data_IF_458731242201
#
_entry.id   IF_458731242201
#
_cell.length_a   1.000
_cell.length_b   1.000
_cell.length_c   1.000
_cell.angle_alpha   90.00
_cell.angle_beta   90.00
_cell.angle_gamma   90.00
#
_symmetry.space_group_name_H-M   'P 1'
#
loop_
_entity.id
_entity.type
_entity.pdbx_description
1 polymer ?
#
# COMPACT_ATOMS: atom_id res chain seq x y z
N UNK A 1 21.43 -2.37 14.38
CA UNK A 1 20.99 -3.91 13.91
C UNK A 1 19.13 -3.49 14.24
N UNK A 2 18.52 -4.36 13.31
CA UNK A 2 17.00 -4.13 13.58
C UNK A 2 16.52 -5.66 14.72
N UNK A 3 16.35 -4.99 15.78
CA UNK A 3 14.98 -5.78 16.83
C UNK A 3 15.29 -7.25 16.17
N UNK A 4 16.51 -7.93 16.62
CA UNK A 4 16.00 -9.07 16.20
C UNK A 4 15.71 -10.07 15.11
N UNK A 5 14.96 -9.37 14.25
CA UNK A 5 14.44 -9.94 12.91
C UNK A 5 15.99 -10.65 11.86
N UNK A 6 15.90 -11.08 11.63
CA UNK A 6 16.88 -11.87 10.44
C UNK A 6 17.19 -11.65 9.06
N UNK A 7 17.73 -10.57 8.84
CA UNK A 7 18.12 -10.07 7.47
C UNK A 7 17.53 -10.45 6.18
N UNK A 8 17.29 -11.80 5.83
CA UNK A 8 17.19 -12.44 4.93
C UNK A 8 15.42 -12.70 5.09
N UNK A 9 14.56 -12.07 6.11
CA UNK A 9 13.38 -12.25 6.35
C UNK A 9 13.02 -10.08 6.32
N UNK A 10 13.76 -9.51 5.93
CA UNK A 10 13.95 -8.38 5.65
C UNK A 10 13.69 -7.42 4.20
N UNK A 11 13.52 -7.10 3.32
CA UNK A 11 12.72 -7.04 2.11
C UNK A 11 12.75 -5.29 1.94
N UNK A 12 13.55 -4.48 1.43
CA UNK A 12 13.54 -3.47 1.21
C UNK A 12 12.63 -3.00 -0.52
N UNK A 13 11.74 -2.21 -0.08
CA UNK A 13 10.99 -1.65 -1.53
C UNK A 13 11.56 0.06 -1.63
N UNK A 14 12.05 0.49 -2.42
CA UNK A 14 12.69 1.70 -2.76
C UNK A 14 12.10 2.43 -4.11
N UNK A 15 11.32 1.90 -5.09
CA UNK A 15 10.72 2.10 -6.19
C UNK A 15 9.76 3.46 -6.45
N UNK A 16 8.50 2.94 -5.23
CA UNK A 16 7.86 3.66 -4.81
C UNK A 16 7.79 5.25 -4.61
N UNK A 17 6.53 5.83 -4.96
CA UNK A 17 6.60 7.42 -4.88
C UNK A 17 5.46 7.62 -3.64
N UNK A 18 4.38 7.11 -3.81
CA UNK A 18 3.28 7.03 -3.15
C UNK A 18 2.61 6.08 -2.71
N UNK A 19 1.36 5.89 -2.15
CA UNK A 19 1.04 4.99 -1.19
C UNK A 19 0.64 3.57 -2.29
N UNK A 20 0.24 4.25 -3.65
CA UNK A 20 -0.43 3.27 -4.36
C UNK A 20 0.87 2.92 -4.85
N UNK A 21 2.10 3.55 -5.43
CA UNK A 21 3.07 2.41 -5.99
C UNK A 21 3.60 1.50 -4.58
N UNK A 22 3.65 1.91 -3.40
CA UNK A 22 3.86 1.06 -2.26
C UNK A 22 3.02 -0.77 -2.35
N UNK A 23 1.73 -0.12 -2.59
CA UNK A 23 1.18 -1.67 -2.88
C UNK A 23 1.69 -2.59 -3.94
N UNK A 24 1.56 -1.74 -5.24
CA UNK A 24 1.74 -2.01 -6.56
C UNK A 24 3.13 -3.18 -6.47
N UNK A 25 3.96 -2.19 -5.82
CA UNK A 25 5.54 -2.72 -6.06
C UNK A 25 6.05 -3.68 -5.04
N UNK A 26 5.64 -3.74 -3.79
CA UNK A 26 5.38 -4.53 -2.89
C UNK A 26 4.78 -6.44 -3.14
N UNK A 27 3.41 -5.82 -3.96
CA UNK A 27 2.57 -7.07 -4.33
C UNK A 27 3.43 -7.61 -5.82
N UNK A 28 4.18 -6.85 -6.42
CA UNK A 28 4.62 -7.34 -7.64
C UNK A 28 5.90 -8.02 -7.69
N UNK A 29 7.06 -7.56 -6.98
CA UNK A 29 7.91 -7.95 -6.22
C UNK A 29 8.22 -9.12 -5.43
N UNK A 30 7.30 -9.17 -4.24
CA UNK A 30 7.36 -9.93 -3.46
C UNK A 30 6.52 -10.96 -2.48
N UNK A 31 5.03 -10.14 -2.96
CA UNK A 31 4.28 -11.51 -3.19
C UNK A 31 3.46 -12.50 -4.05
N UNK A 32 4.35 -12.05 -5.28
CA UNK A 32 3.71 -12.88 -6.85
C UNK A 32 4.16 -14.43 -6.10
N UNK A 33 3.59 -15.43 -6.20
CA UNK A 33 3.57 -16.73 -6.00
C UNK A 33 3.55 -16.95 -4.55
N UNK A 34 3.24 -15.72 -3.76
CA UNK A 34 3.07 -16.22 -2.28
C UNK A 34 1.50 -16.72 -1.82
N UNK A 35 1.37 -17.77 -1.50
CA UNK A 35 0.23 -17.90 -1.18
C UNK A 35 -0.53 -16.89 -0.22
N UNK A 36 -1.88 -16.74 -0.48
CA UNK A 36 -2.86 -15.75 0.37
C UNK A 36 -2.88 -15.95 1.48
N UNK A 37 -2.77 -14.50 3.00
CA UNK A 37 -2.80 -14.93 4.00
C UNK A 37 -2.53 -13.54 4.80
N UNK A 38 -2.98 -13.83 6.28
CA UNK A 38 -3.32 -12.51 6.79
C UNK A 38 -1.55 -11.66 6.63
N UNK A 39 -2.16 -10.53 6.62
CA UNK A 39 -0.94 -9.30 6.37
C UNK A 39 -1.23 -8.29 7.46
N UNK A 40 -0.45 -7.67 7.89
CA UNK A 40 -0.52 -6.52 8.78
C UNK A 40 0.38 -5.75 8.40
N UNK A 41 -0.26 -4.20 8.00
CA UNK A 41 0.05 -3.03 7.43
C UNK A 41 0.16 -1.89 8.14
N UNK A 42 1.24 -1.77 8.73
CA UNK A 42 1.63 -1.11 10.20
C UNK A 42 2.16 0.96 9.36
N UNK A 43 1.10 1.67 9.62
CA UNK A 43 1.30 2.62 9.33
C UNK A 43 0.80 3.61 10.32
N UNK A 44 1.68 5.36 10.09
CA UNK A 44 0.87 6.44 10.77
C UNK A 44 -0.25 6.38 10.93
N UNK A 45 -1.09 6.83 12.15
CA UNK A 45 -2.90 6.82 12.09
C UNK A 45 -3.27 7.51 10.92
N UNK A 46 -2.91 9.01 10.31
CA UNK A 46 -3.52 9.73 9.50
C UNK A 46 -3.64 8.56 8.45
N UNK A 47 -2.49 8.16 8.28
CA UNK A 47 -2.29 7.82 6.66
C UNK A 47 -3.15 6.09 6.72
N UNK A 48 -3.66 5.47 7.49
CA UNK A 48 -4.13 4.23 7.83
C UNK A 48 -5.29 3.78 6.69
N UNK A 49 -5.73 4.79 6.72
CA UNK A 49 -7.50 4.31 6.03
C UNK A 49 -7.23 4.39 4.97
N UNK A 50 -6.07 5.13 3.88
CA UNK A 50 -5.64 5.25 2.43
C UNK A 50 -5.02 4.11 2.41
N UNK A 51 -4.04 3.56 3.45
CA UNK A 51 -3.09 2.76 3.09
C UNK A 51 -3.86 1.34 3.03
N UNK A 52 -5.14 1.20 3.74
CA UNK A 52 -5.43 -0.17 3.86
C UNK A 52 -6.92 -0.32 2.40
N UNK A 53 -7.32 0.81 2.39
CA UNK A 53 -8.11 0.80 0.71
C UNK A 53 -7.45 0.61 -0.17
N UNK A 54 -5.86 1.34 -0.35
CA UNK A 54 -5.28 0.96 -1.54
C UNK A 54 -4.53 -0.62 -1.40
N UNK A 55 -4.38 -1.13 -0.28
CA UNK A 55 -3.80 -2.36 -0.44
C UNK A 55 -4.71 -3.60 0.01
N UNK A 56 -5.65 -3.28 -0.29
CA UNK A 56 -7.11 -4.28 -0.33
C UNK A 56 -7.46 -4.38 -1.62
N UNK A 57 -7.47 -3.32 -2.38
CA UNK A 57 -7.82 -3.23 -3.83
C UNK A 57 -6.31 -3.91 -4.68
N UNK A 58 -5.47 -3.87 -4.23
CA UNK A 58 -4.10 -4.25 -4.96
C UNK A 58 -4.11 -5.90 -5.11
N UNK A 59 -4.13 -5.99 -3.53
CA UNK A 59 -4.08 -7.29 -3.32
C UNK A 59 -5.64 -8.48 -3.82
N UNK A 60 -6.54 -7.73 -3.47
CA UNK A 60 -7.65 -8.64 -3.95
C UNK A 60 -8.60 -9.10 -2.46
N UNK A 61 -9.42 -10.13 -2.76
CA UNK A 61 -10.09 -10.40 -1.53
C UNK A 61 -9.43 -11.80 -0.86
N UNK A 62 -8.76 -12.60 -1.05
CA UNK A 62 -8.24 -13.31 -1.42
C UNK A 62 -7.32 -12.85 -0.08
N UNK A 63 -6.74 -12.00 0.29
CA UNK A 63 -5.73 -11.04 1.50
C UNK A 63 -6.23 -10.50 2.23
N UNK A 64 -6.21 -11.08 3.76
CA UNK A 64 -6.55 -10.43 4.76
C UNK A 64 -5.93 -9.50 5.20
N UNK A 65 -5.89 -8.53 4.87
CA UNK A 65 -5.14 -7.02 5.42
C UNK A 65 -5.82 -6.41 6.79
N UNK A 66 -5.06 -6.38 7.66
CA UNK A 66 -5.03 -5.97 9.01
C UNK A 66 -4.18 -4.61 8.87
N UNK A 67 -4.77 -3.35 9.33
CA UNK A 67 -4.53 -2.21 9.55
C UNK A 67 -3.77 -1.93 11.00
N UNK A 68 -2.60 -1.65 11.09
CA UNK A 68 -2.41 -1.65 12.45
C UNK A 68 -1.65 -0.12 12.93
N UNK A 69 -2.14 0.45 13.36
CA UNK A 69 -1.93 2.17 13.95
C UNK A 69 -0.27 2.21 14.71
N UNK A 70 0.82 2.59 13.92
CA UNK A 70 1.93 3.51 14.60
C UNK A 70 2.03 4.21 15.47
N UNK A 71 2.67 4.41 16.74
CA UNK A 71 2.50 5.67 17.24
C UNK A 71 2.34 6.91 16.57
N UNK A 72 1.88 7.92 17.09
CA UNK A 72 1.59 9.30 16.89
C UNK A 72 2.77 10.02 16.91
N UNK A 73 3.06 10.72 16.00
CA UNK A 73 4.48 11.98 16.25
C UNK A 73 4.25 13.26 15.59
N UNK A 74 4.45 14.39 16.38
CA UNK A 74 3.81 15.98 16.54
C UNK A 74 3.77 16.50 15.25
N UNK A 75 4.42 15.82 13.88
CA UNK A 75 4.04 15.95 12.41
C UNK A 75 2.58 16.09 11.71
N UNK A 76 2.08 14.87 12.78
CA UNK A 76 1.02 13.45 11.87
C UNK A 76 -0.69 14.72 12.18
N UNK A 77 -0.32 15.66 12.69
CA UNK A 77 -1.60 16.63 12.14
C UNK A 77 -1.93 17.76 10.86
N UNK A 78 -0.54 17.68 10.52
CA UNK A 78 -0.50 18.83 9.12
C UNK A 78 -0.34 17.88 8.27
N UNK A 79 0.00 16.56 8.46
CA UNK A 79 -0.29 15.68 7.54
C UNK A 79 -1.62 15.43 6.88
N UNK A 80 -2.42 14.98 8.37
CA UNK A 80 -3.83 14.55 8.30
C UNK A 80 -4.85 15.38 7.19
N UNK A 81 -4.50 16.68 7.38
CA UNK A 81 -5.36 17.64 6.94
C UNK A 81 -5.59 17.35 5.27
N UNK A 82 -4.46 16.83 4.30
CA UNK A 82 -4.92 15.97 3.17
C UNK A 82 -5.61 14.77 2.64
N UNK A 83 -5.32 14.23 3.77
CA UNK A 83 -5.34 12.74 3.34
C UNK A 83 -7.36 12.61 2.87
N UNK A 84 -7.75 13.11 3.21
CA UNK A 84 -9.18 13.21 2.19
C UNK A 84 -9.25 13.56 1.02
N UNK A 85 -8.20 14.52 0.28
CA UNK A 85 -8.02 14.57 -0.81
C UNK A 85 -7.13 13.49 -1.91
N UNK A 86 -6.20 13.11 -1.01
CA UNK A 86 -5.61 11.87 -1.64
C UNK A 86 -6.36 10.75 -1.30
N UNK A 87 -7.56 10.49 -0.64
CA UNK A 87 -7.95 9.24 -0.64
C UNK A 87 -9.09 9.10 -1.46
N UNK A 88 -9.51 10.41 -2.25
CA UNK A 88 -10.32 10.90 -3.19
C UNK A 88 -9.83 10.15 -4.70
N UNK A 89 -8.20 10.76 -4.71
CA UNK A 89 -7.54 10.32 -5.50
C UNK A 89 -7.35 8.53 -5.90
N UNK A 90 -6.71 8.05 -4.96
CA UNK A 90 -6.68 6.65 -4.93
C UNK A 90 -8.05 6.02 -5.30
N UNK A 91 -9.10 6.49 -4.95
CA UNK A 91 -10.90 6.06 -5.25
C UNK A 91 -10.61 6.03 -6.91
N UNK A 92 -10.69 7.28 -7.14
CA UNK A 92 -10.60 7.72 -8.77
C UNK A 92 -9.39 7.12 -9.23
N UNK A 93 -8.05 6.72 -9.03
CA UNK A 93 -7.32 5.98 -9.45
C UNK A 93 -7.50 3.90 -9.72
N UNK A 94 -8.46 4.06 -8.89
CA UNK A 94 -8.60 2.40 -8.86
C UNK A 94 -10.15 2.39 -9.50
N UNK A 95 -11.09 3.68 -10.01
CA UNK A 95 -12.33 3.28 -10.44
C UNK A 95 -12.16 2.46 -11.95
N UNK A 96 -13.43 1.82 -11.84
CA UNK A 96 -13.31 0.58 -13.04
C UNK A 96 -12.31 -0.53 -13.66
N UNK A 97 -11.27 -0.60 -12.48
CA UNK A 97 -10.56 -1.91 -12.07
C UNK A 97 -11.43 -2.64 -11.08
N UNK A 98 -11.48 -3.63 -11.08
CA UNK A 98 -11.91 -5.08 -10.18
C UNK A 98 -10.97 -5.21 -9.10
N UNK A 99 -10.77 -5.13 -7.41
CA UNK A 99 -9.87 -5.41 -6.65
C UNK A 99 -9.46 -6.90 -7.17
N UNK A 100 -7.50 -6.91 -6.94
CA UNK A 100 -7.01 -7.79 -7.08
C UNK A 100 -6.88 -8.25 -8.93
N UNK A 101 -6.86 -7.28 -9.66
CA UNK A 101 -6.72 -7.55 -10.93
C UNK A 101 -5.57 -6.75 -11.23
N UNK A 102 -4.55 -7.34 -10.93
CA UNK A 102 -2.68 -6.63 -10.38
C UNK A 102 -2.28 -6.45 -12.28
N UNK A 103 -2.89 -7.33 -13.60
CA UNK A 103 -2.37 -6.46 -14.80
C UNK A 103 -3.15 -5.21 -15.11
N UNK A 104 -4.37 -4.92 -14.68
CA UNK A 104 -5.17 -4.07 -14.59
C UNK A 104 -4.14 -2.49 -14.06
N UNK A 105 -4.26 -3.24 -12.96
CA UNK A 105 -3.54 -2.09 -11.89
C UNK A 105 -2.22 -1.88 -12.43
N UNK A 106 -1.54 -2.61 -12.29
CA UNK A 106 0.31 -2.43 -13.02
C UNK A 106 0.07 -1.66 -14.47
N UNK A 107 -0.46 -1.86 -15.21
CA UNK A 107 -0.50 -0.90 -16.65
C UNK A 107 -1.09 0.36 -15.90
N UNK A 108 -2.21 0.52 -15.21
CA UNK A 108 -2.63 2.23 -15.33
C UNK A 108 -1.60 2.72 -14.62
N UNK A 109 -0.77 1.67 -13.54
CA UNK A 109 0.25 2.56 -12.69
C UNK A 109 1.39 3.09 -13.25
N UNK A 110 2.20 2.18 -14.53
CA UNK A 110 3.07 2.52 -15.32
C UNK A 110 3.05 3.57 -15.91
N UNK A 111 1.34 3.55 -16.51
CA UNK A 111 1.60 4.85 -17.33
C UNK A 111 1.20 5.85 -17.03
N UNK A 112 1.23 6.37 -15.55
CA UNK A 112 1.08 7.26 -14.48
C UNK A 112 2.57 8.03 -14.26
N UNK A 113 3.68 6.89 -14.30
CA UNK A 113 5.47 7.24 -14.43
C UNK A 113 5.49 7.58 -15.30
N UNK A 114 5.50 7.43 -16.13
CA UNK A 114 5.73 8.15 -17.59
C UNK A 114 5.38 9.19 -17.92
N UNK A 115 4.22 10.06 -17.10
CA UNK A 115 3.78 11.62 -17.51
C UNK A 115 4.60 12.29 -16.60
#
# INVERSE_FOLDING_TARGET
AATGVPRERLFLEERSRDTIGNAVEVVARYLRGVEARPIYLVTSPFHLERALVTFRHVLGFEWQVQAVAAEDTDDDRKRANLETTFLQETFAFFEGIRPGDMAAIDKKYRARLVR
#
